data_IF_771899078296
#
_entry.id   IF_771899078296
#
_cell.length_a   1.000
_cell.length_b   1.000
_cell.length_c   1.000
_cell.angle_alpha   90.00
_cell.angle_beta   90.00
_cell.angle_gamma   90.00
#
_symmetry.space_group_name_H-M   'P 1'
#
loop_
_entity.id
_entity.type
_entity.pdbx_description
1 polymer ?
#
# COMPACT_ATOMS: atom_id res chain seq x y z
N UNK A 1 -5.51 -15.86 24.73
CA UNK A 1 -4.83 -14.86 24.24
C UNK A 1 -5.77 -13.88 23.64
N UNK A 2 -6.48 -12.90 24.38
CA UNK A 2 -7.69 -12.33 23.98
C UNK A 2 -7.60 -10.98 23.60
N UNK A 3 -6.27 -10.53 23.73
CA UNK A 3 -6.27 -9.23 23.47
C UNK A 3 -5.20 -9.04 22.26
N UNK A 4 -4.87 -9.48 21.60
CA UNK A 4 -4.03 -9.79 20.43
C UNK A 4 -4.86 -10.03 19.03
N UNK A 5 -4.81 -9.05 18.03
CA UNK A 5 -5.58 -9.03 16.68
C UNK A 5 -4.19 -9.28 15.83
N UNK A 6 -4.28 -10.36 14.62
CA UNK A 6 -3.20 -10.42 13.81
C UNK A 6 -4.48 -10.49 12.57
N UNK A 7 -3.82 -9.57 11.09
CA UNK A 7 -4.27 -9.19 10.58
C UNK A 7 -3.42 -9.75 9.38
N UNK A 8 -3.68 -10.53 8.22
CA UNK A 8 -2.92 -10.84 7.17
C UNK A 8 -3.77 -10.42 5.91
N UNK A 9 -3.38 -9.69 4.75
CA UNK A 9 -4.38 -9.53 3.66
C UNK A 9 -2.88 -9.62 2.26
N UNK A 10 -2.99 -10.31 0.96
CA UNK A 10 -2.44 -10.71 0.03
C UNK A 10 -3.12 -10.06 -1.02
N UNK A 11 -2.66 -9.13 -2.21
CA UNK A 11 -3.93 -8.43 -2.80
C UNK A 11 -2.92 -8.89 -4.35
N UNK A 12 -2.73 -9.12 -5.00
CA UNK A 12 -2.38 -9.53 -6.76
C UNK A 12 -3.56 -8.60 -8.32
N UNK A 13 -2.32 -7.76 -8.61
CA UNK A 13 -3.42 -7.35 -9.60
C UNK A 13 -2.99 -7.37 -11.08
N UNK A 14 -3.19 -8.28 -11.87
CA UNK A 14 -2.31 -8.69 -13.13
C UNK A 14 -2.65 -6.99 -14.16
N UNK A 15 -1.47 -7.18 -14.88
CA UNK A 15 -1.25 -6.38 -16.07
C UNK A 15 -2.68 -6.23 -16.84
N UNK A 16 -3.22 -4.67 -17.25
CA UNK A 16 -3.90 -4.12 -18.07
C UNK A 16 -5.92 -4.05 -17.35
N UNK A 17 -5.62 -4.87 -15.80
CA UNK A 17 -6.66 -5.17 -15.06
C UNK A 17 -7.95 -4.02 -15.03
N UNK A 18 -7.34 -2.83 -14.97
CA UNK A 18 -8.31 -1.39 -15.04
C UNK A 18 -8.38 -0.39 -16.15
N UNK A 19 -7.50 -0.65 -16.89
CA UNK A 19 -7.50 -0.06 -18.41
C UNK A 19 -7.94 -0.88 -19.58
N UNK A 20 -8.40 -0.15 -20.32
CA UNK A 20 -8.95 -0.35 -21.71
C UNK A 20 -8.70 0.35 -23.12
N UNK A 21 -8.02 -0.22 -23.96
CA UNK A 21 -7.43 0.27 -25.27
C UNK A 21 -8.13 1.01 -25.70
N UNK A 22 -10.19 1.13 -26.10
CA UNK A 22 -11.13 2.17 -25.70
C UNK A 22 -11.03 2.54 -24.44
N UNK A 23 -11.05 4.52 -24.12
CA UNK A 23 -10.39 5.32 -23.15
C UNK A 23 -12.11 5.34 -22.50
N UNK A 24 -12.87 5.18 -23.26
CA UNK A 24 -14.23 4.93 -22.65
C UNK A 24 -14.37 3.97 -21.58
N UNK A 25 -13.82 2.83 -21.99
CA UNK A 25 -14.05 1.62 -20.93
C UNK A 25 -13.38 1.42 -19.81
N UNK A 26 -12.19 2.61 -19.63
CA UNK A 26 -10.92 2.11 -19.02
C UNK A 26 -11.87 2.77 -17.52
N UNK A 27 -11.58 1.97 -15.96
CA UNK A 27 -11.94 2.16 -15.17
C UNK A 27 -11.32 3.30 -14.00
N UNK A 28 -11.52 4.72 -14.92
CA UNK A 28 -11.19 5.78 -13.98
C UNK A 28 -12.53 6.99 -14.18
N UNK A 29 -11.81 7.56 -13.60
CA UNK A 29 -13.15 8.83 -12.93
C UNK A 29 -12.43 10.19 -13.08
N UNK A 30 -11.98 11.34 -13.81
CA UNK A 30 -11.23 12.10 -13.86
C UNK A 30 -9.65 12.15 -13.43
N UNK A 31 -8.94 10.74 -14.04
CA UNK A 31 -7.93 10.38 -13.95
C UNK A 31 -7.40 9.40 -12.81
N UNK A 32 -8.78 9.34 -12.12
CA UNK A 32 -8.08 8.39 -11.09
C UNK A 32 -8.68 6.92 -11.09
N UNK A 33 -7.79 6.00 -10.63
CA UNK A 33 -8.43 4.62 -10.82
C UNK A 33 -9.59 4.39 -9.53
N UNK A 34 -10.93 4.00 -10.22
CA UNK A 34 -12.15 3.53 -9.37
C UNK A 34 -11.59 2.01 -8.65
N UNK A 35 -10.71 1.37 -9.01
CA UNK A 35 -10.12 -0.34 -8.69
C UNK A 35 -9.33 0.29 -7.39
N UNK A 36 -8.44 -0.87 -7.05
CA UNK A 36 -7.68 -0.92 -6.05
C UNK A 36 -6.56 0.32 -5.86
N UNK A 37 -6.63 1.12 -5.28
CA UNK A 37 -5.08 2.27 -5.10
C UNK A 37 -3.76 1.98 -5.62
N UNK A 38 -3.16 0.58 -5.45
CA UNK A 38 -2.12 0.69 -6.00
C UNK A 38 -2.12 0.45 -7.82
N UNK A 39 -3.20 0.26 -8.32
CA UNK A 39 -3.18 -0.14 -9.79
C UNK A 39 -3.33 -1.30 -10.22
N UNK A 40 -2.78 -1.33 -11.54
CA UNK A 40 -2.50 -2.65 -12.46
C UNK A 40 -1.46 -2.93 -12.45
N UNK A 41 -0.81 -4.42 -12.65
CA UNK A 41 0.66 -5.08 -12.73
C UNK A 41 1.13 -4.51 -11.39
N UNK A 42 0.49 -4.98 -10.24
CA UNK A 42 1.60 -4.78 -8.63
C UNK A 42 0.47 -6.15 -7.40
N UNK A 43 1.82 -6.24 -6.40
CA UNK A 43 1.05 -6.83 -5.84
C UNK A 43 1.27 -6.30 -4.60
N UNK A 44 0.13 -6.30 -3.30
CA UNK A 44 0.74 -5.70 -1.71
C UNK A 44 0.40 -6.80 -1.07
N UNK A 45 1.17 -7.53 0.08
CA UNK A 45 0.61 -7.80 1.18
C UNK A 45 1.06 -7.14 2.50
N UNK A 46 -0.03 -7.07 3.52
CA UNK A 46 -0.13 -6.41 4.32
C UNK A 46 -0.46 -7.11 5.89
N UNK A 47 0.62 -6.88 6.82
CA UNK A 47 0.57 -7.61 8.03
C UNK A 47 0.13 -6.76 9.34
N UNK A 48 -0.18 -6.72 10.22
CA UNK A 48 -0.57 -6.03 11.32
C UNK A 48 -0.83 -6.82 12.88
N UNK A 49 -0.47 -6.32 13.72
CA UNK A 49 -0.67 -7.14 15.16
C UNK A 49 -1.13 -5.92 15.95
N UNK A 50 -2.32 -5.83 16.63
CA UNK A 50 -2.85 -5.15 17.40
C UNK A 50 -3.10 -5.78 18.61
N UNK A 51 -2.35 -5.38 19.55
CA UNK A 51 -2.07 -5.20 21.01
C UNK A 51 -3.03 -4.93 21.93
N UNK A 52 -4.03 -4.89 23.06
CA UNK A 52 -4.53 -3.84 23.87
C UNK A 52 -3.87 -4.25 25.58
N UNK A 53 -3.39 -3.85 26.00
CA UNK A 53 -1.87 -3.74 26.74
C UNK A 53 -3.15 -4.10 28.35
N UNK A 54 -4.12 -3.14 28.28
CA UNK A 54 -5.16 -2.27 29.42
C UNK A 54 -5.92 -1.58 28.69
N UNK A 55 -7.39 -1.68 29.40
CA UNK A 55 -8.48 -0.14 29.19
C UNK A 55 -7.54 0.77 28.54
N UNK A 56 -7.93 1.46 27.21
CA UNK A 56 -7.31 2.39 26.58
C UNK A 56 -6.36 1.99 26.07
N UNK A 57 -5.21 1.98 26.21
CA UNK A 57 -4.31 1.57 25.52
C UNK A 57 -3.84 0.30 24.63
N UNK A 58 -3.74 0.79 23.66
CA UNK A 58 -3.32 0.31 22.46
C UNK A 58 -2.43 -0.04 21.51
N UNK A 59 -1.35 -0.96 21.21
CA UNK A 59 -0.57 -0.52 20.10
C UNK A 59 -1.03 -1.14 18.94
N UNK A 60 -0.55 -0.64 17.46
CA UNK A 60 -0.51 -1.42 16.09
C UNK A 60 0.83 -1.41 15.51
N UNK A 61 1.00 -2.83 15.96
CA UNK A 61 2.87 -3.18 14.51
C UNK A 61 2.23 -3.62 13.20
N UNK A 62 2.45 -2.80 12.45
CA UNK A 62 1.60 -3.01 11.21
C UNK A 62 3.14 -2.74 9.69
N UNK A 63 3.16 -3.96 8.46
CA UNK A 63 3.98 -3.86 7.68
C UNK A 63 3.53 -3.82 6.38
N UNK A 64 3.42 -3.00 5.65
CA UNK A 64 2.75 -3.25 4.12
C UNK A 64 4.43 -3.12 3.15
N UNK A 65 4.11 -4.49 2.04
CA UNK A 65 5.28 -4.25 0.57
C UNK A 65 4.33 -4.06 -0.07
N UNK A 66 4.55 -3.64 -1.33
CA UNK A 66 4.43 -2.98 -2.64
C UNK A 66 5.23 -3.41 -3.72
N UNK A 67 4.77 -4.10 -4.23
CA UNK A 67 5.42 -3.99 -5.83
C UNK A 67 4.66 -3.65 -7.30
N UNK A 68 5.44 -2.84 -7.41
CA UNK A 68 4.65 -2.30 -8.50
C UNK A 68 5.79 -2.16 -10.02
N UNK A 69 4.85 -2.77 -10.95
CA UNK A 69 5.78 -2.85 -12.37
C UNK A 69 5.28 -1.62 -13.53
N UNK A 70 5.64 -1.71 -14.20
CA UNK A 70 5.15 -0.59 -15.38
C UNK A 70 4.29 -0.69 -15.64
N UNK A 71 3.00 0.31 -15.78
CA UNK A 71 1.85 0.54 -16.51
C UNK A 71 1.44 -0.01 -17.98
N UNK A 72 2.47 0.40 -18.67
CA UNK A 72 2.00 -0.56 -20.33
C UNK A 72 1.50 0.23 -20.27
N UNK A 73 1.16 0.34 -21.95
CA UNK A 73 0.68 0.85 -23.08
C UNK A 73 -0.85 0.48 -23.15
N UNK A 74 -1.73 1.23 -23.48
CA UNK A 74 -3.37 1.05 -24.04
C UNK A 74 -2.90 0.16 -25.29
N UNK A 75 -2.05 0.37 -26.35
CA UNK A 75 -2.12 -0.39 -27.68
C UNK A 75 -1.34 -1.27 -27.16
N UNK A 76 -0.21 -1.99 -25.55
CA UNK A 76 -0.03 -3.19 -26.05
C UNK A 76 -1.11 -4.16 -25.18
N UNK A 77 -2.35 -3.04 -24.72
CA UNK A 77 -3.16 -4.23 -24.30
C UNK A 77 -3.94 -4.48 -25.32
N UNK A 78 -4.13 -4.05 -26.64
CA UNK A 78 -5.04 -3.85 -27.92
C UNK A 78 -3.84 -5.23 -28.68
N UNK A 79 -2.84 -5.02 -28.90
CA UNK A 79 -1.89 -5.57 -30.53
C UNK A 79 -1.10 -6.19 -29.57
N UNK A 80 -1.25 -6.84 -28.44
CA UNK A 80 -0.55 -7.73 -27.44
C UNK A 80 -1.66 -9.03 -27.75
N UNK A 81 -2.15 -9.43 -28.99
CA UNK A 81 -1.98 -10.66 -29.62
C UNK A 81 -1.25 -12.20 -29.08
N UNK A 82 -0.97 -12.22 -27.71
CA UNK A 82 -0.19 -13.38 -27.34
C UNK A 82 1.67 -13.33 -27.61
N UNK A 83 1.82 -13.44 -26.09
CA UNK A 83 1.62 -13.31 -24.93
C UNK A 83 1.30 -12.65 -23.92
N UNK A 84 0.32 -11.77 -23.15
CA UNK A 84 0.37 -10.85 -22.72
C UNK A 84 1.65 -10.83 -21.78
N UNK A 85 2.40 -9.55 -21.45
CA UNK A 85 3.91 -9.62 -20.48
C UNK A 85 3.64 -10.25 -19.57
N UNK A 86 4.57 -10.36 -19.04
CA UNK A 86 4.98 -11.20 -17.51
C UNK A 86 4.38 -10.39 -16.59
N UNK A 87 3.93 -11.01 -15.24
CA UNK A 87 3.61 -9.99 -14.12
C UNK A 87 5.13 -8.82 -13.70
N UNK A 88 4.44 -7.83 -13.25
CA UNK A 88 5.37 -6.87 -13.17
C UNK A 88 6.64 -7.16 -14.10
N UNK A 89 6.16 -7.03 -15.15
CA UNK A 89 6.71 -6.76 -16.52
C UNK A 89 7.51 -4.65 -16.34
N UNK A 90 8.71 -4.81 -17.11
CA UNK A 90 8.94 -3.51 -17.51
C UNK A 90 9.54 -2.89 -15.47
N UNK A 91 10.46 -1.52 -16.01
CA UNK A 91 10.65 -0.84 -14.36
C UNK A 91 9.95 -1.49 -13.11
N UNK A 92 10.58 -2.16 -12.33
CA UNK A 92 9.88 -1.87 -11.09
C UNK A 92 10.05 -1.08 -9.88
N UNK A 93 8.91 -0.78 -8.84
CA UNK A 93 9.15 0.59 -7.84
C UNK A 93 8.83 -0.47 -6.44
N UNK A 94 9.67 -0.56 -5.70
CA UNK A 94 9.02 -1.46 -4.50
C UNK A 94 9.05 -0.70 -3.18
N UNK A 95 7.59 -0.61 -2.84
CA UNK A 95 7.25 0.61 -1.67
C UNK A 95 7.44 -0.69 -0.33
N UNK A 96 8.34 -0.44 0.64
CA UNK A 96 8.30 -1.00 2.50
C UNK A 96 8.06 0.18 2.82
N UNK A 97 6.72 -0.38 3.54
CA UNK A 97 6.55 0.55 4.96
C UNK A 97 6.62 -0.08 6.36
N UNK A 98 6.62 0.56 7.11
CA UNK A 98 6.86 0.17 8.88
C UNK A 98 5.91 0.82 9.37
N UNK A 99 5.27 0.71 10.05
CA UNK A 99 4.41 1.38 11.23
C UNK A 99 4.38 1.30 12.21
N UNK A 100 4.37 1.96 13.22
CA UNK A 100 3.84 1.45 14.88
C UNK A 100 2.72 2.99 14.79
N UNK A 101 1.77 2.66 15.72
CA UNK A 101 0.46 2.91 15.89
C UNK A 101 0.54 2.99 17.92
N UNK A 102 0.48 3.75 18.79
CA UNK A 102 -0.13 3.89 19.90
C UNK A 102 -0.69 4.75 20.44
N UNK A 103 -1.95 4.26 20.82
CA UNK A 103 -3.23 5.29 21.13
C UNK A 103 -3.64 5.05 22.67
N UNK A 104 -3.69 5.86 23.16
CA UNK A 104 -3.99 5.68 24.84
C UNK A 104 -5.32 7.19 24.67
N UNK A 105 -6.57 6.06 25.78
CA UNK A 105 -7.42 6.92 25.95
C UNK A 105 -7.43 7.63 27.62
N UNK A 106 -6.41 8.78 27.83
CA UNK A 106 -6.36 9.53 28.94
C UNK A 106 -7.75 9.44 30.27
N UNK A 107 -8.62 10.10 29.63
CA UNK A 107 -9.52 10.19 30.16
C UNK A 107 -10.92 9.95 29.33
N UNK A 108 -12.16 9.74 29.83
CA UNK A 108 -13.23 9.74 29.16
C UNK A 108 -13.21 10.37 27.85
N UNK A 109 -13.87 9.73 26.61
CA UNK A 109 -13.30 10.42 25.12
C UNK A 109 -12.07 11.01 24.82
N UNK A 110 -11.48 11.38 25.51
CA UNK A 110 -9.98 12.58 25.58
C UNK A 110 -8.95 11.32 25.46
N UNK A 111 -8.44 11.27 24.12
CA UNK A 111 -7.63 10.18 23.26
C UNK A 111 -5.93 11.04 23.13
N UNK A 112 -5.07 10.86 23.26
CA UNK A 112 -3.20 10.58 22.81
C UNK A 112 -3.15 9.53 21.94
N UNK A 113 -2.81 10.01 21.00
CA UNK A 113 -2.00 9.12 19.73
C UNK A 113 -0.36 9.66 19.49
N UNK A 114 -0.06 8.23 19.32
CA UNK A 114 1.74 8.52 18.28
C UNK A 114 2.21 7.67 17.33
N UNK A 115 1.98 7.89 16.48
CA UNK A 115 2.40 6.96 15.37
C UNK A 115 3.69 7.21 14.28
N UNK A 116 4.59 6.21 14.29
CA UNK A 116 5.57 6.60 13.26
C UNK A 116 5.37 5.52 12.57
N UNK A 117 5.84 5.74 11.38
CA UNK A 117 6.31 5.32 9.78
C UNK A 117 7.58 5.15 9.01
N UNK A 118 7.97 4.18 8.93
CA UNK A 118 9.01 4.24 8.31
C UNK A 118 9.02 4.18 6.93
N UNK A 119 8.73 4.52 5.50
CA UNK A 119 8.72 4.37 3.85
C UNK A 119 10.10 4.10 3.86
N UNK A 120 10.58 2.72 2.85
CA UNK A 120 11.29 2.62 1.66
C UNK A 120 11.06 2.29 0.27
N UNK A 121 11.51 3.09 -0.60
CA UNK A 121 11.34 3.00 -2.33
C UNK A 121 12.55 2.78 -2.83
N UNK A 122 12.06 2.07 -3.32
CA UNK A 122 13.62 1.34 -4.05
C UNK A 122 12.97 1.27 -5.54
N UNK A 123 13.45 2.39 -6.50
CA UNK A 123 13.13 2.12 -7.97
C UNK A 123 14.29 1.90 -8.65
N UNK A 124 13.93 0.44 -9.51
CA UNK A 124 14.54 -0.14 -10.72
C UNK A 124 14.72 0.76 -12.05
N UNK A 125 15.82 0.90 -12.30
CA UNK A 125 16.74 1.62 -12.94
C UNK A 125 17.12 0.52 -14.67
N UNK A 126 17.17 1.57 -15.67
CA UNK A 126 17.60 1.00 -17.20
C UNK A 126 18.42 -0.55 -16.78
N UNK A 127 20.23 0.08 -16.22
CA UNK A 127 20.72 -1.10 -15.58
C UNK A 127 20.53 -1.84 -14.67
N UNK A 128 19.31 -2.29 -14.36
CA UNK A 128 18.97 -3.38 -12.84
C UNK A 128 19.43 -3.02 -11.89
N UNK A 129 19.63 -1.50 -11.61
CA UNK A 129 20.57 -1.22 -10.08
C UNK A 129 19.03 -0.89 -9.42
N UNK A 130 18.82 -0.49 -8.28
CA UNK A 130 17.75 -0.38 -7.44
C UNK A 130 18.20 1.02 -6.83
N UNK A 131 17.36 2.27 -7.24
CA UNK A 131 17.84 3.87 -6.49
C UNK A 131 16.66 3.63 -5.11
N UNK A 132 17.12 3.76 -4.01
CA UNK A 132 16.50 3.87 -2.76
C UNK A 132 16.69 5.10 -2.30
N UNK A 133 14.86 5.54 -1.80
CA UNK A 133 15.22 6.40 -1.10
C UNK A 133 14.03 6.02 0.20
N UNK A 134 14.84 6.88 1.19
CA UNK A 134 13.92 6.50 2.61
C UNK A 134 13.32 7.63 3.38
N UNK A 135 12.34 7.97 4.25
CA UNK A 135 12.22 8.94 5.46
C UNK A 135 11.50 8.30 6.24
N UNK A 136 11.68 9.06 6.92
CA UNK A 136 10.45 8.62 8.43
C UNK A 136 9.45 9.59 8.59
N UNK A 137 8.43 9.26 9.41
CA UNK A 137 6.99 10.14 9.77
C UNK A 137 6.68 9.82 11.23
N UNK A 138 6.65 10.80 11.88
CA UNK A 138 6.41 10.78 12.98
C UNK A 138 5.09 12.07 13.19
N UNK A 139 4.32 11.34 14.23
CA UNK A 139 3.10 11.90 14.01
C UNK A 139 2.00 11.75 15.42
N UNK A 140 2.27 13.30 16.36
CA UNK A 140 1.19 13.30 17.80
C UNK A 140 0.27 13.54 17.51
N UNK A 141 -0.92 13.17 18.21
CA UNK A 141 -2.16 14.17 18.15
C UNK A 141 -3.26 13.63 19.08
N UNK A 142 -3.34 15.04 19.86
CA UNK A 142 -4.50 14.62 21.06
C UNK A 142 -5.89 15.54 20.26
N UNK A 143 -6.69 14.39 20.90
CA UNK A 143 -8.18 14.68 20.27
C UNK A 143 -8.87 14.44 21.26
N UNK A 144 -10.72 14.88 21.54
CA UNK A 144 -11.30 14.70 22.57
C UNK A 144 -12.43 14.08 21.32
N UNK A 145 -13.26 13.22 21.77
CA UNK A 145 -14.68 12.53 20.68
C UNK A 145 -14.19 11.79 20.23
N UNK A 146 -15.10 11.59 18.66
CA UNK A 146 -14.73 10.68 17.90
C UNK A 146 -13.76 11.85 16.56
#
# INVERSE_FOLDING_TARGET
MENLTWKVEYTKIYPFAYVHYIPSLTYQNNSYNLGHWIGHNGDLIYSSLNYRFIRGLQATLWGQYVRKGSEGTPEQQWNTQKPQPPFLFGLRTNYTHLGLDVKYEILHALFARAKFQYTKIETEQEDHSFSTESFNEFSFAVYYGL
#
